data_IF_745406710769
#
_entry.id   IF_745406710769
#
_cell.length_a   1.000
_cell.length_b   1.000
_cell.length_c   1.000
_cell.angle_alpha   90.00
_cell.angle_beta   90.00
_cell.angle_gamma   90.00
#
_symmetry.space_group_name_H-M   'P 1'
#
loop_
_entity.id
_entity.type
_entity.pdbx_description
1 polymer ?
#
# COMPACT_ATOMS: atom_id res chain seq x y z
N UNK A 1 11.89 3.29 10.71
CA UNK A 1 10.80 2.07 10.51
C UNK A 1 11.89 1.01 10.59
N UNK A 2 11.35 0.32 11.07
CA UNK A 2 12.31 -1.28 11.33
C UNK A 2 11.42 -2.62 11.20
N UNK A 3 12.07 -3.12 9.68
CA UNK A 3 10.54 -4.89 9.73
C UNK A 3 11.11 -5.76 11.00
N UNK A 4 10.09 -6.26 11.49
CA UNK A 4 10.32 -6.94 12.88
C UNK A 4 11.02 -8.50 12.58
N UNK A 5 10.06 -9.03 11.13
CA UNK A 5 10.38 -10.56 10.95
C UNK A 5 9.96 -10.52 9.69
N UNK A 6 11.05 -11.20 8.45
CA UNK A 6 9.93 -12.20 7.85
C UNK A 6 10.07 -13.92 7.42
N UNK A 7 9.01 -14.73 7.82
CA UNK A 7 8.91 -15.94 7.53
C UNK A 7 8.97 -16.23 6.36
N UNK A 8 9.98 -17.06 6.01
CA UNK A 8 10.23 -18.34 4.34
C UNK A 8 8.56 -19.07 4.82
N UNK A 9 7.30 -19.39 4.06
CA UNK A 9 6.25 -20.26 4.50
C UNK A 9 6.25 -21.52 3.29
N UNK A 10 7.49 -21.32 2.26
CA UNK A 10 7.36 -22.37 1.61
C UNK A 10 6.96 -21.19 -0.20
N UNK A 11 6.77 -22.74 -1.25
CA UNK A 11 6.20 -22.54 -2.29
C UNK A 11 4.77 -22.66 -1.89
N UNK A 12 3.43 -22.20 -2.45
CA UNK A 12 2.36 -22.41 -2.33
C UNK A 12 1.73 -21.91 -3.84
N UNK A 13 0.82 -22.74 -4.27
CA UNK A 13 0.40 -22.08 -5.45
C UNK A 13 -0.56 -21.80 -5.34
N UNK A 14 -0.05 -20.34 -5.35
CA UNK A 14 -1.18 -18.76 -5.61
C UNK A 14 -1.88 -19.11 -7.11
N UNK A 15 -2.99 -19.05 -6.73
CA UNK A 15 -3.88 -18.77 -8.09
C UNK A 15 -3.79 -17.63 -8.85
N UNK A 16 -3.33 -17.06 -9.66
CA UNK A 16 -3.05 -15.77 -10.33
C UNK A 16 -4.46 -15.34 -10.52
N UNK A 17 -5.82 -14.41 -10.08
CA UNK A 17 -6.67 -13.89 -10.76
C UNK A 17 -6.21 -12.47 -11.24
N UNK A 18 -6.55 -13.06 -12.89
CA UNK A 18 -6.67 -12.32 -13.92
C UNK A 18 -7.85 -11.48 -13.59
N UNK A 19 -8.23 -10.24 -13.03
CA UNK A 19 -9.46 -9.44 -13.19
C UNK A 19 -9.05 -8.22 -14.43
N UNK A 20 -9.97 -8.66 -15.71
CA UNK A 20 -10.23 -7.78 -16.70
C UNK A 20 -10.08 -6.49 -16.57
N UNK A 21 -9.36 -5.71 -16.72
CA UNK A 21 -9.34 -4.45 -16.37
C UNK A 21 -8.51 -3.81 -15.14
N UNK A 22 -8.25 -4.58 -14.47
CA UNK A 22 -7.71 -4.18 -12.94
C UNK A 22 -6.53 -4.87 -12.39
N UNK A 23 -5.06 -4.83 -12.54
CA UNK A 23 -4.09 -6.17 -11.92
C UNK A 23 -4.25 -6.09 -10.50
N UNK A 24 -5.14 -6.59 -9.31
CA UNK A 24 -5.17 -6.51 -7.94
C UNK A 24 -5.68 -7.18 -6.92
N UNK A 25 -5.04 -7.99 -6.14
CA UNK A 25 -5.80 -9.18 -5.41
C UNK A 25 -5.12 -9.11 -4.02
N UNK A 26 -5.79 -9.97 -2.73
CA UNK A 26 -4.94 -9.58 -1.67
C UNK A 26 -5.32 -11.50 -1.44
N UNK A 27 -5.18 -11.99 -0.35
CA UNK A 27 -5.32 -13.18 0.44
C UNK A 27 -4.73 -13.22 1.71
N UNK A 28 -5.53 -13.83 2.86
CA UNK A 28 -4.97 -14.37 3.96
C UNK A 28 -5.03 -12.69 5.48
N UNK A 29 -5.90 -12.33 5.54
CA UNK A 29 -6.31 -11.40 6.49
C UNK A 29 -5.00 -10.22 6.80
N UNK A 30 -4.43 -9.50 5.58
CA UNK A 30 -3.88 -8.49 5.37
C UNK A 30 -4.86 -7.27 4.80
N UNK A 31 -4.53 -6.01 5.08
CA UNK A 31 -5.12 -4.58 4.61
C UNK A 31 -4.18 -4.03 3.97
N UNK A 32 -4.88 -3.93 3.02
CA UNK A 32 -4.22 -2.91 1.65
C UNK A 32 -4.48 -1.63 1.56
N UNK A 33 -3.18 -1.24 1.40
CA UNK A 33 -2.82 0.45 0.99
C UNK A 33 -2.53 0.31 -0.83
N UNK A 34 -3.16 1.05 -1.59
CA UNK A 34 -3.51 0.96 -2.86
C UNK A 34 -4.19 0.18 -3.83
N UNK A 35 -5.36 -0.26 -3.11
CA UNK A 35 -6.55 -0.84 -4.25
C UNK A 35 -6.79 0.75 -5.17
N UNK A 36 -5.99 -0.16 -6.68
CA UNK A 36 -6.51 1.27 -7.26
C UNK A 36 -7.92 1.87 -7.54
N UNK A 37 -9.12 0.74 -7.31
CA UNK A 37 -10.45 0.98 -7.31
C UNK A 37 -11.41 -0.17 -5.70
N UNK A 38 -12.51 1.22 -5.65
CA UNK A 38 -13.43 0.84 -4.51
C UNK A 38 -13.87 -1.08 -4.69
N UNK A 39 -13.74 -1.61 -6.35
CA UNK A 39 -14.38 -3.26 -6.60
C UNK A 39 -13.50 -3.86 -5.95
N UNK A 40 -11.88 -3.51 -5.58
CA UNK A 40 -10.85 -4.36 -5.04
C UNK A 40 -11.04 -4.03 -3.44
N UNK A 41 -10.99 -3.39 -2.84
CA UNK A 41 -11.40 -3.01 -1.76
C UNK A 41 -12.60 -3.80 -0.98
N UNK A 42 -13.49 -3.49 -1.65
CA UNK A 42 -14.77 -4.33 -1.61
C UNK A 42 -14.54 -5.73 -1.45
N UNK A 43 -13.92 -6.27 -2.67
CA UNK A 43 -13.43 -7.75 -2.93
C UNK A 43 -12.93 -7.95 -1.73
N UNK A 44 -12.01 -7.38 -1.39
CA UNK A 44 -11.35 -8.14 -0.32
C UNK A 44 -11.92 -7.69 1.30
N UNK A 45 -12.69 -7.15 1.63
CA UNK A 45 -13.74 -6.52 3.03
C UNK A 45 -14.94 -7.99 2.64
N UNK A 46 -15.36 -8.38 1.63
CA UNK A 46 -16.09 -9.41 1.49
C UNK A 46 -15.84 -11.12 1.68
N UNK A 47 -14.52 -10.86 1.29
CA UNK A 47 -13.77 -12.08 0.96
C UNK A 47 -12.61 -12.78 2.53
N UNK A 48 -13.00 -11.48 3.41
CA UNK A 48 -11.88 -11.62 4.40
C UNK A 48 -12.89 -11.57 5.72
N UNK A 49 -13.06 -12.89 6.34
CA UNK A 49 -13.80 -12.84 7.87
C UNK A 49 -13.76 -12.46 8.53
N UNK A 50 -13.42 -11.22 8.92
CA UNK A 50 -13.04 -10.54 10.19
C UNK A 50 -13.62 -8.95 10.36
N UNK A 51 -14.62 -9.31 11.57
CA UNK A 51 -15.33 -8.07 12.55
C UNK A 51 -14.23 -6.90 12.44
N UNK A 52 -13.20 -6.81 12.16
CA UNK A 52 -12.00 -5.83 12.28
C UNK A 52 -12.13 -4.93 10.62
N UNK A 53 -12.59 -5.61 10.01
CA UNK A 53 -12.21 -4.79 8.82
C UNK A 53 -13.40 -3.34 8.44
N UNK A 54 -12.73 -2.23 7.70
CA UNK A 54 -13.95 -0.87 7.62
C UNK A 54 -13.57 -0.91 6.38
N UNK A 55 -14.55 -1.05 5.18
CA UNK A 55 -14.76 -1.28 4.16
C UNK A 55 -15.32 0.24 3.80
N UNK A 56 -14.90 1.53 3.08
CA UNK A 56 -15.63 2.66 2.53
C UNK A 56 -16.04 2.95 1.30
N UNK A 57 -17.14 3.60 0.96
CA UNK A 57 -17.06 4.15 -0.54
C UNK A 57 -16.46 5.62 -0.68
N UNK A 58 -17.08 6.16 -1.77
CA UNK A 58 -16.50 7.63 -1.89
C UNK A 58 -16.93 8.80 -0.99
N UNK A 59 -18.53 8.21 -0.42
CA UNK A 59 -19.22 8.96 -0.17
C UNK A 59 -19.00 9.59 1.69
N UNK A 60 -18.75 7.72 2.29
CA UNK A 60 -18.72 7.77 3.93
C UNK A 60 -16.91 7.25 4.13
N UNK A 61 -16.29 8.08 3.32
CA UNK A 61 -14.61 8.12 3.52
C UNK A 61 -14.43 8.42 4.98
N UNK A 62 -14.71 9.78 5.02
CA UNK A 62 -14.74 10.81 6.40
C UNK A 62 -15.29 9.85 7.46
N UNK A 63 -16.39 9.31 7.53
CA UNK A 63 -17.33 8.52 8.83
C UNK A 63 -16.41 7.54 8.93
N UNK A 64 -15.45 6.73 8.31
CA UNK A 64 -15.14 5.74 8.20
C UNK A 64 -13.70 5.81 9.36
N UNK A 65 -13.43 6.73 8.46
CA UNK A 65 -11.82 7.20 9.54
C UNK A 65 -12.09 7.53 10.72
N UNK A 66 -13.26 9.13 10.32
CA UNK A 66 -13.47 9.18 12.11
C UNK A 66 -13.80 7.92 13.39
N UNK A 67 -14.63 7.29 12.74
CA UNK A 67 -14.97 6.06 13.75
C UNK A 67 -13.52 4.82 13.96
N UNK A 68 -12.86 4.56 12.87
CA UNK A 68 -11.52 4.57 13.30
C UNK A 68 -10.51 4.99 14.27
N UNK A 69 -10.57 6.24 14.01
CA UNK A 69 -9.77 7.49 15.29
C UNK A 69 -9.84 7.13 16.37
N UNK A 70 -11.66 7.04 16.55
CA UNK A 70 -12.53 7.02 17.74
C UNK A 70 -12.55 6.20 18.66
N UNK A 71 -12.84 4.38 17.92
CA UNK A 71 -12.98 3.28 18.36
C UNK A 71 -11.52 3.18 18.93
N UNK A 72 -12.05 2.08 20.42
CA UNK A 72 -10.76 1.63 21.22
C UNK A 72 -10.52 0.47 20.66
N UNK A 73 -12.03 -0.39 19.94
CA UNK A 73 -11.67 -1.76 19.38
C UNK A 73 -10.39 -1.75 18.55
N UNK A 74 -9.77 -2.59 18.14
CA UNK A 74 -8.65 -2.92 16.89
C UNK A 74 -9.01 -3.03 15.65
N UNK A 75 -9.07 -1.89 15.16
CA UNK A 75 -9.67 -1.99 13.28
C UNK A 75 -8.76 -2.13 12.49
N UNK A 76 -9.08 -2.33 10.89
CA UNK A 76 -8.51 -2.15 9.80
C UNK A 76 -8.84 -1.87 8.56
N UNK A 77 -8.50 -0.48 8.52
CA UNK A 77 -9.27 0.28 6.99
C UNK A 77 -8.44 -0.73 5.75
N UNK A 78 -9.94 -0.63 4.84
CA UNK A 78 -9.01 -0.92 3.66
C UNK A 78 -9.38 0.18 2.85
N UNK A 79 -9.26 0.68 1.76
CA UNK A 79 -9.11 1.60 1.49
C UNK A 79 -8.26 1.93 -0.41
N UNK A 80 -9.22 2.21 -1.44
CA UNK A 80 -8.17 2.68 -2.19
C UNK A 80 -7.78 4.23 -2.35
N UNK A 81 -8.16 4.89 -1.10
CA UNK A 81 -7.82 6.17 -1.50
C UNK A 81 -7.42 7.04 -0.31
N UNK A 82 -6.98 6.59 0.56
CA UNK A 82 -6.08 6.48 1.96
C UNK A 82 -4.26 6.83 1.65
N UNK A 83 -4.33 6.68 0.36
CA UNK A 83 -2.14 7.03 -0.08
C UNK A 83 -2.50 8.42 0.03
N UNK A 84 -3.10 9.31 0.16
CA UNK A 84 -2.82 10.78 0.44
C UNK A 84 -4.10 11.09 1.48
N UNK A 85 -3.81 12.54 1.96
CA UNK A 85 -4.73 13.32 3.11
C UNK A 85 -5.06 13.14 4.34
N UNK A 86 -4.15 11.63 4.83
CA UNK A 86 -4.70 11.41 6.24
C UNK A 86 -3.57 11.08 6.75
N UNK A 87 -3.67 11.27 7.87
CA UNK A 87 -3.11 11.46 9.36
C UNK A 87 -3.53 10.12 10.41
N UNK A 88 -2.15 8.87 10.33
CA UNK A 88 -2.50 8.03 10.98
C UNK A 88 -1.50 7.93 11.69
N UNK A 89 -1.09 8.81 13.10
CA UNK A 89 -0.29 8.39 13.83
C UNK A 89 -0.34 7.73 15.06
N UNK A 90 0.95 7.00 15.61
CA UNK A 90 1.00 6.12 17.17
C UNK A 90 0.27 4.87 16.95
N UNK A 91 -1.02 4.63 17.79
CA UNK A 91 -1.64 3.19 17.73
C UNK A 91 -2.93 3.47 16.51
N UNK A 92 -2.88 4.10 15.81
CA UNK A 92 -4.17 3.91 14.97
C UNK A 92 -3.18 3.56 13.64
N UNK A 93 -2.10 3.39 13.28
CA UNK A 93 -1.86 2.70 12.36
C UNK A 93 -0.25 1.93 12.76
N UNK A 94 -0.37 0.52 13.70
CA UNK A 94 1.22 0.26 14.04
C UNK A 94 1.47 -0.96 12.79
N UNK A 95 0.75 -0.80 11.52
CA UNK A 95 1.12 -1.31 10.38
C UNK A 95 0.33 -1.02 9.17
N UNK A 96 0.87 -1.37 8.01
CA UNK A 96 0.23 -1.03 7.16
C UNK A 96 0.56 -1.84 5.64
N UNK A 97 0.04 -1.87 4.48
CA UNK A 97 0.26 -3.22 3.71
C UNK A 97 0.05 -2.37 2.42
N UNK A 98 0.91 -2.22 1.09
CA UNK A 98 1.31 -2.19 -0.06
C UNK A 98 0.58 -3.07 -0.70
N UNK A 99 -0.06 -3.50 -1.10
CA UNK A 99 -1.33 -4.71 -1.79
C UNK A 99 -0.04 -4.63 -3.29
N UNK A 100 0.10 -3.68 -3.85
CA UNK A 100 0.38 -3.47 -5.73
C UNK A 100 1.08 -2.06 -5.00
N UNK A 101 2.29 -1.99 -6.02
CA UNK A 101 3.20 -1.21 -6.57
C UNK A 101 2.12 -0.29 -7.03
N UNK A 102 2.26 0.98 -6.54
CA UNK A 102 1.59 1.98 -7.19
C UNK A 102 2.23 3.34 -8.33
N UNK A 103 2.14 2.09 -9.50
CA UNK A 103 2.65 2.79 -10.70
C UNK A 103 1.71 3.95 -11.40
N UNK A 104 2.07 4.79 -11.77
CA UNK A 104 1.40 5.59 -12.24
C UNK A 104 0.89 5.24 -13.64
N UNK A 105 -0.42 5.27 -14.17
CA UNK A 105 -1.51 4.87 -14.65
C UNK A 105 -1.21 5.12 -16.16
N UNK A 106 -0.48 4.26 -17.31
CA UNK A 106 -0.46 4.81 -18.29
C UNK A 106 -1.59 4.93 -19.72
N UNK A 107 -2.63 4.81 -18.83
CA UNK A 107 -3.84 4.95 -19.98
C UNK A 107 -4.06 6.42 -19.87
N UNK A 108 -3.35 7.36 -19.17
CA UNK A 108 -3.16 8.92 -18.82
C UNK A 108 -2.05 9.27 -19.66
N UNK A 109 -2.58 9.80 -20.72
CA UNK A 109 -1.67 10.78 -21.84
C UNK A 109 -0.51 11.42 -21.88
N UNK A 110 -1.05 11.94 -20.07
CA UNK A 110 -0.05 13.21 -19.22
C UNK A 110 1.35 12.48 -18.99
N UNK A 111 0.98 11.13 -18.45
CA UNK A 111 1.82 10.18 -17.83
C UNK A 111 2.44 9.80 -18.94
N UNK A 112 1.95 9.02 -20.01
CA UNK A 112 2.65 8.59 -21.11
C UNK A 112 3.75 9.87 -21.97
N UNK A 113 3.10 11.39 -21.73
CA UNK A 113 4.04 11.91 -22.44
C UNK A 113 5.19 12.76 -21.49
N UNK A 114 5.27 12.59 -20.25
CA UNK A 114 6.22 12.67 -18.79
C UNK A 114 6.90 11.36 -19.15
N UNK A 115 6.45 10.37 -19.19
CA UNK A 115 7.47 8.79 -19.33
C UNK A 115 8.59 9.05 -20.41
N UNK A 116 8.22 9.58 -21.46
CA UNK A 116 8.80 10.00 -22.97
C UNK A 116 9.63 10.61 -22.83
N UNK A 117 9.29 11.80 -22.34
CA UNK A 117 10.17 13.29 -22.44
C UNK A 117 11.52 13.25 -21.41
N UNK A 118 10.88 12.43 -20.01
CA UNK A 118 12.10 12.71 -18.80
C UNK A 118 12.23 11.42 -18.40
N UNK A 119 13.40 10.75 -18.80
CA UNK A 119 14.06 9.83 -18.49
C UNK A 119 14.32 9.48 -16.49
N UNK A 120 13.35 8.59 -16.77
CA UNK A 120 13.48 7.92 -15.27
C UNK A 120 12.64 8.54 -14.07
N UNK A 121 11.87 9.23 -14.73
CA UNK A 121 10.38 9.91 -14.43
C UNK A 121 9.18 9.00 -13.68
N UNK A 122 9.16 7.86 -14.67
CA UNK A 122 8.33 6.42 -14.09
C UNK A 122 8.80 5.97 -12.93
N UNK A 123 10.03 5.06 -13.22
CA UNK A 123 10.50 4.69 -11.65
C UNK A 123 10.10 5.63 -10.67
N UNK A 124 11.05 6.97 -10.93
CA UNK A 124 10.61 8.01 -9.68
C UNK A 124 9.72 8.03 -9.14
N UNK A 125 8.47 8.30 -9.88
CA UNK A 125 7.17 8.74 -9.34
C UNK A 125 6.80 7.80 -8.43
N UNK A 126 7.03 6.46 -9.18
CA UNK A 126 6.75 4.85 -8.83
C UNK A 126 7.41 5.07 -6.97
N UNK A 127 8.52 5.30 -7.22
CA UNK A 127 9.08 5.39 -6.08
C UNK A 127 8.72 6.14 -4.78
N UNK A 128 8.97 7.52 -5.11
CA UNK A 128 8.07 8.28 -4.38
C UNK A 128 6.33 7.94 -3.86
N UNK A 129 6.02 7.37 -4.61
CA UNK A 129 4.58 6.81 -4.07
C UNK A 129 4.32 5.91 -3.16
N UNK A 130 6.11 5.16 -2.84
CA UNK A 130 5.97 3.90 -2.39
C UNK A 130 6.56 4.67 -0.85
N UNK A 131 7.54 5.64 -1.17
CA UNK A 131 8.26 6.26 -0.24
C UNK A 131 6.85 6.61 0.96
N UNK A 132 6.20 7.52 0.01
CA UNK A 132 5.27 8.46 0.89
C UNK A 132 4.34 7.78 1.47
N UNK A 133 3.73 6.72 0.74
CA UNK A 133 2.71 5.74 1.32
C UNK A 133 3.32 5.29 2.64
N UNK A 134 4.47 4.30 2.85
CA UNK A 134 5.30 4.19 3.80
C UNK A 134 5.71 5.00 4.81
N UNK A 135 5.80 5.99 4.67
CA UNK A 135 5.60 7.07 5.46
C UNK A 135 4.83 7.75 6.53
N UNK A 136 3.07 7.16 6.17
CA UNK A 136 2.01 7.70 6.32
C UNK A 136 1.57 7.71 8.24
N UNK A 137 2.25 6.60 8.72
CA UNK A 137 1.65 6.01 9.99
C UNK A 137 3.37 6.26 10.97
N UNK A 138 3.76 7.03 10.66
CA UNK A 138 4.95 7.16 11.38
C UNK A 138 5.60 9.12 11.66
N UNK A 139 5.07 9.67 12.57
CA UNK A 139 4.88 11.41 12.25
C UNK A 139 6.50 11.76 13.06
N UNK A 140 6.58 11.01 14.04
CA UNK A 140 7.54 10.94 15.48
C UNK A 140 8.56 10.21 15.35
N UNK A 141 9.72 11.23 16.34
CA UNK A 141 10.79 10.08 16.67
C UNK A 141 10.92 8.87 16.87
N UNK A 142 9.71 8.72 17.82
CA UNK A 142 9.63 7.74 18.91
C UNK A 142 8.11 6.74 18.53
N UNK A 143 7.66 7.09 17.36
CA UNK A 143 7.12 6.33 16.77
C UNK A 143 7.53 5.19 15.64
N UNK A 144 6.62 4.35 15.48
CA UNK A 144 6.91 3.01 14.17
C UNK A 144 5.51 2.69 13.84
N UNK A 145 5.77 1.91 12.24
CA UNK A 145 4.99 1.22 11.60
C UNK A 145 5.80 0.46 10.70
N UNK A 146 5.12 -0.89 10.80
CA UNK A 146 6.05 -1.99 9.60
C UNK A 146 5.07 -1.83 8.49
N UNK A 147 5.70 -1.78 7.51
CA UNK A 147 4.60 -1.64 6.02
C UNK A 147 5.30 -2.84 5.42
N UNK A 148 4.56 -3.95 5.29
CA UNK A 148 4.63 -4.87 4.10
C UNK A 148 4.39 -4.25 2.60
N UNK A 149 4.99 -5.06 1.73
CA UNK A 149 4.95 -4.80 0.58
C UNK A 149 4.56 -6.06 -0.29
N UNK A 150 2.97 -6.38 -1.02
CA UNK A 150 2.82 -7.67 -0.97
C UNK A 150 3.48 -8.04 -2.53
N UNK A 151 3.83 -6.22 -2.97
CA UNK A 151 3.61 -7.31 -5.00
C UNK A 151 4.89 -7.28 -5.06
N UNK A 152 4.82 -8.73 -5.98
CA UNK A 152 5.71 -9.58 -6.07
C UNK A 152 6.98 -8.42 -7.14
N UNK A 153 6.36 -7.45 -7.74
CA UNK A 153 7.01 -6.44 -8.89
C UNK A 153 7.81 -5.48 -8.31
N UNK A 154 7.86 -5.46 -6.98
CA UNK A 154 8.44 -4.47 -5.95
C UNK A 154 9.96 -5.12 -6.07
N UNK A 155 10.24 -6.45 -5.69
CA UNK A 155 11.63 -6.58 -5.65
C UNK A 155 12.12 -6.85 -7.46
N UNK A 156 11.54 -7.30 -8.16
CA UNK A 156 12.22 -6.44 -9.61
C UNK A 156 12.52 -4.74 -9.78
N UNK A 157 11.46 -3.95 -9.30
CA UNK A 157 11.42 -2.81 -9.65
C UNK A 157 12.86 -2.12 -8.69
N UNK A 158 12.86 -2.86 -7.33
CA UNK A 158 13.71 -2.14 -6.48
C UNK A 158 14.75 -2.61 -7.29
N UNK A 159 15.22 -3.41 -7.26
CA UNK A 159 16.54 -4.10 -8.10
C UNK A 159 17.31 -3.07 -9.50
N UNK A 160 16.42 -2.80 -10.07
CA UNK A 160 16.61 -1.81 -11.68
C UNK A 160 16.85 -0.26 -10.97
N UNK A 161 16.11 -0.39 -10.40
CA UNK A 161 15.73 1.31 -9.73
C UNK A 161 16.43 1.47 -8.31
N UNK A 162 17.45 0.77 -7.79
CA UNK A 162 18.28 0.94 -6.79
C UNK A 162 19.26 2.20 -6.63
N UNK A 163 19.94 2.64 -7.40
CA UNK A 163 20.39 4.23 -8.06
C UNK A 163 19.37 5.06 -7.41
N UNK A 164 17.85 5.18 -7.70
CA UNK A 164 17.24 6.21 -6.96
C UNK A 164 16.97 6.11 -5.54
N UNK A 165 17.20 5.26 -4.95
CA UNK A 165 16.36 4.82 -3.62
C UNK A 165 17.44 5.67 -2.55
N UNK A 166 16.38 6.45 -1.51
CA UNK A 166 17.41 7.28 -0.37
C UNK A 166 17.96 6.09 -0.05
N UNK A 167 19.17 6.48 0.32
CA UNK A 167 19.86 5.35 1.40
C UNK A 167 18.97 5.72 3.02
N UNK A 168 18.46 6.93 2.96
CA UNK A 168 17.93 6.26 4.43
C UNK A 168 16.45 5.55 4.47
N UNK A 169 15.57 5.50 3.64
CA UNK A 169 14.88 4.71 2.90
C UNK A 169 15.06 3.34 2.56
N UNK A 170 16.43 3.10 2.20
CA UNK A 170 16.64 1.80 1.94
C UNK A 170 17.26 1.11 3.34
N UNK A 171 17.96 1.86 3.87
CA UNK A 171 17.99 1.06 5.62
C UNK A 171 16.55 0.75 6.36
N UNK A 172 16.34 1.31 6.01
CA UNK A 172 14.65 0.56 6.80
C UNK A 172 13.91 -0.85 5.66
N UNK A 173 14.71 -1.36 4.98
CA UNK A 173 14.25 -2.24 4.32
C UNK A 173 14.77 -3.67 4.83
N UNK A 174 13.92 -4.41 5.29
CA UNK A 174 14.55 -5.65 5.87
C UNK A 174 13.97 -6.44 4.64
N UNK A 175 15.26 -7.71 4.89
CA UNK A 175 14.96 -8.49 3.63
C UNK A 175 13.96 -9.86 3.96
#
# INVERSE_FOLDING_TARGET
MKLLSKEYVGYKNVRDLEVEDNHNYIANGIVVHNCHTYKIAKYISDNIDSGRLLFHSSDDRIDVLNFHIKTTEPTIIVSPSFTEGIDLQGKLSRFQIIAKVPFPYLGNNYVKEKMNRVNGWYAWQTLKSIIQASGRSVRDYDDYCVTYILDADFGWFYKQNKNLVPKWWEKSLTK
#
